data_IF_030233308995
#
_entry.id   IF_030233308995
#
_cell.length_a   1.000
_cell.length_b   1.000
_cell.length_c   1.000
_cell.angle_alpha   90.00
_cell.angle_beta   90.00
_cell.angle_gamma   90.00
#
_symmetry.space_group_name_H-M   'P 1'
#
loop_
_entity.id
_entity.type
_entity.pdbx_description
1 polymer ?
#
# COMPACT_ATOMS: atom_id res chain seq x y z
N UNK A 1 4.63 -5.95 2.13
CA UNK A 1 3.22 -6.48 2.59
C UNK A 1 2.08 -6.00 1.27
N UNK A 2 1.54 -7.24 1.42
CA UNK A 2 0.77 -7.35 0.13
C UNK A 2 -0.01 -5.55 0.38
N UNK A 3 -0.95 -5.40 -1.47
CA UNK A 3 -1.86 -4.54 -1.14
C UNK A 3 -2.41 -4.01 -2.20
N UNK A 4 -3.08 -3.21 -3.04
CA UNK A 4 -4.00 -3.08 -4.25
C UNK A 4 -3.46 -2.61 -5.54
N UNK A 5 -3.08 -2.76 -6.63
CA UNK A 5 -2.84 -2.34 -7.45
C UNK A 5 -3.59 -2.19 -8.97
N UNK A 6 -2.80 -1.16 -10.11
CA UNK A 6 -3.62 -1.27 -11.43
C UNK A 6 -2.25 -0.68 -11.98
N UNK A 7 -2.69 -1.12 -13.37
CA UNK A 7 -1.37 -0.84 -14.43
C UNK A 7 -0.19 -2.22 -14.65
N UNK A 8 0.94 -1.44 -14.37
CA UNK A 8 1.86 -2.22 -14.37
C UNK A 8 2.34 -2.17 -12.53
N UNK A 9 1.99 -2.01 -11.83
CA UNK A 9 2.22 -2.25 -10.65
C UNK A 9 3.60 -1.55 -9.87
N UNK A 10 3.60 -0.43 -9.98
CA UNK A 10 4.85 0.43 -10.22
C UNK A 10 5.33 0.30 -8.81
N UNK A 11 7.13 0.32 -8.64
CA UNK A 11 7.77 0.07 -6.88
C UNK A 11 9.17 0.04 -7.84
N UNK A 12 10.31 0.08 -6.71
CA UNK A 12 11.07 -0.02 -6.90
C UNK A 12 11.86 1.45 -7.54
N UNK A 13 10.94 2.59 -6.96
CA UNK A 13 11.76 4.06 -7.85
C UNK A 13 10.98 4.11 -8.81
N UNK A 14 10.14 3.23 -9.55
CA UNK A 14 9.80 3.39 -11.08
C UNK A 14 8.26 4.66 -10.56
N UNK A 15 8.21 5.94 -10.34
CA UNK A 15 7.19 7.02 -9.98
C UNK A 15 6.17 6.65 -11.51
N UNK A 16 4.76 5.80 -11.29
CA UNK A 16 3.74 6.18 -12.44
C UNK A 16 3.73 7.68 -13.02
N UNK A 17 3.08 7.75 -13.90
CA UNK A 17 2.55 9.46 -14.91
C UNK A 17 0.77 9.12 -14.85
N UNK A 18 0.26 8.31 -14.16
CA UNK A 18 -0.74 7.81 -13.65
C UNK A 18 -1.86 7.45 -15.36
N UNK A 19 -1.30 7.21 -16.16
CA UNK A 19 -2.12 6.13 -17.29
C UNK A 19 -1.07 4.29 -16.99
N UNK A 20 -0.36 4.38 -16.68
CA UNK A 20 0.55 3.69 -16.52
C UNK A 20 0.89 2.08 -15.45
N UNK A 21 0.39 2.89 -14.18
CA UNK A 21 -0.18 2.32 -12.94
C UNK A 21 -0.12 2.96 -12.12
N UNK A 22 -0.45 2.06 -10.68
CA UNK A 22 -0.72 2.76 -9.23
C UNK A 22 0.21 1.71 -8.44
N UNK A 23 0.33 1.25 -7.19
CA UNK A 23 0.28 0.72 -6.39
C UNK A 23 0.33 1.20 -4.70
N UNK A 24 -0.05 0.67 -3.77
CA UNK A 24 -0.91 0.45 -2.54
C UNK A 24 -0.27 -0.14 -1.45
N UNK A 25 0.63 -0.58 -1.29
CA UNK A 25 1.12 -2.03 -0.76
C UNK A 25 1.15 -1.38 1.05
N UNK A 26 1.14 -2.07 2.07
CA UNK A 26 1.38 -2.00 3.00
C UNK A 26 2.73 -2.03 3.16
N UNK A 27 3.18 -1.30 4.69
CA UNK A 27 4.61 -1.88 4.96
C UNK A 27 4.83 -1.71 6.36
N UNK A 28 5.50 -2.22 6.98
CA UNK A 28 6.03 -2.25 8.50
C UNK A 28 7.28 -1.34 8.84
N UNK A 29 7.37 -0.32 9.83
CA UNK A 29 8.50 -0.06 10.02
C UNK A 29 9.53 -0.51 11.27
N UNK A 30 10.54 0.47 11.97
CA UNK A 30 10.87 -0.32 13.46
C UNK A 30 9.66 0.19 14.68
N UNK A 31 9.94 -0.91 15.34
CA UNK A 31 8.24 -0.47 16.64
C UNK A 31 7.14 -1.07 15.76
N UNK A 32 7.39 -1.98 14.65
CA UNK A 32 6.02 -2.37 14.09
C UNK A 32 5.26 -1.55 13.64
N UNK A 33 5.27 0.17 13.39
CA UNK A 33 4.64 0.79 12.83
C UNK A 33 4.01 0.30 11.42
N UNK A 34 2.62 0.47 10.80
CA UNK A 34 2.57 0.51 9.90
C UNK A 34 2.27 2.10 9.01
N UNK A 35 2.34 1.72 7.60
CA UNK A 35 2.01 2.60 6.27
C UNK A 35 1.55 2.05 5.19
N UNK A 36 0.83 2.76 4.63
CA UNK A 36 0.31 2.36 3.34
C UNK A 36 1.72 2.68 2.33
N UNK A 37 2.27 2.29 1.46
CA UNK A 37 3.32 2.76 1.02
C UNK A 37 2.91 2.72 -0.63
N UNK A 38 2.68 3.79 -1.06
CA UNK A 38 1.67 3.88 -2.15
C UNK A 38 2.60 4.64 -3.41
N UNK A 39 2.77 4.19 -4.51
CA UNK A 39 3.50 4.72 -5.90
C UNK A 39 1.96 5.29 -6.47
N UNK A 40 2.03 6.73 -6.57
CA UNK A 40 1.31 7.35 -7.62
C UNK A 40 1.94 8.53 -8.15
N UNK A 41 1.19 8.95 -9.05
CA UNK A 41 1.71 10.56 -10.06
C UNK A 41 2.28 11.24 -9.26
N UNK A 42 1.80 11.40 -7.46
CA UNK A 42 2.37 12.62 -6.74
C UNK A 42 3.76 12.05 -6.01
N UNK A 43 4.03 11.14 -6.64
CA UNK A 43 5.12 10.05 -5.64
C UNK A 43 6.46 11.33 -6.00
N UNK A 44 7.46 11.61 -5.22
CA UNK A 44 8.58 11.85 -6.08
C UNK A 44 9.89 10.94 -6.45
N UNK A 45 10.60 10.05 -5.46
CA UNK A 45 11.69 9.42 -6.19
C UNK A 45 11.42 8.15 -5.59
N UNK A 46 10.48 7.70 -4.24
CA UNK A 46 9.80 6.06 -4.27
C UNK A 46 8.66 6.38 -3.93
N UNK A 47 7.81 5.41 -3.47
CA UNK A 47 6.37 4.97 -2.88
C UNK A 47 6.21 6.53 -1.55
N UNK A 48 4.96 7.24 -1.72
CA UNK A 48 4.83 8.11 -0.72
C UNK A 48 3.88 7.23 0.68
N UNK A 49 4.73 7.52 1.81
CA UNK A 49 4.16 7.42 3.53
C UNK A 49 2.72 7.53 3.68
N UNK A 50 1.99 6.79 3.44
CA UNK A 50 0.68 6.93 3.88
C UNK A 50 0.07 6.47 5.43
N UNK A 51 -0.04 7.59 6.71
CA UNK A 51 -0.68 7.26 7.62
C UNK A 51 0.85 6.18 8.57
N UNK A 52 1.79 6.60 8.26
CA UNK A 52 2.71 6.04 9.04
C UNK A 52 2.63 6.04 10.85
N UNK A 53 2.74 5.23 11.27
CA UNK A 53 2.84 4.95 12.62
C UNK A 53 1.19 5.34 13.31
N UNK A 54 0.38 5.66 12.52
CA UNK A 54 -1.44 5.85 12.76
C UNK A 54 -1.76 4.37 13.30
N UNK A 55 -0.93 3.04 13.12
CA UNK A 55 -1.20 2.26 13.42
C UNK A 55 -0.08 0.89 13.39
N UNK A 56 0.05 -0.06 14.51
CA UNK A 56 1.18 -0.88 14.79
C UNK A 56 0.80 -2.06 14.54
N UNK A 57 1.68 -2.95 13.83
CA UNK A 57 1.68 -4.61 14.33
C UNK A 57 2.27 -4.86 15.51
N UNK A 58 2.04 -6.36 16.11
CA UNK A 58 2.65 -6.56 17.55
C UNK A 58 2.86 -8.13 16.64
N UNK A 59 3.94 -8.63 17.13
CA UNK A 59 4.74 -9.60 16.58
C UNK A 59 3.65 -11.24 17.69
N UNK A 60 4.23 -11.81 16.59
CA UNK A 60 3.33 -13.25 17.69
C UNK A 60 1.58 -13.23 17.17
N UNK A 61 0.93 -12.29 16.87
CA UNK A 61 -0.53 -12.30 17.09
C UNK A 61 -0.70 -11.87 15.57
N UNK A 62 -1.82 -13.03 14.78
CA UNK A 62 -2.12 -12.49 13.86
C UNK A 62 -3.43 -11.16 13.95
N UNK A 63 -3.05 -10.20 12.86
CA UNK A 63 -3.92 -8.94 12.84
C UNK A 63 -4.63 -9.40 11.68
N UNK A 64 -6.12 -8.61 11.53
CA UNK A 64 -6.92 -8.49 10.49
C UNK A 64 -6.63 -7.26 9.84
N UNK A 65 -6.35 -7.07 8.67
CA UNK A 65 -5.91 -6.21 7.52
C UNK A 65 -6.80 -5.75 6.36
N UNK A 66 -7.52 -4.87 6.56
CA UNK A 66 -8.27 -4.64 5.48
C UNK A 66 -7.98 -2.75 4.82
N UNK A 67 -8.30 -3.24 3.40
CA UNK A 67 -7.73 -1.74 2.94
C UNK A 67 -8.87 -1.31 1.37
N UNK A 68 -9.18 -0.37 2.07
CA UNK A 68 -10.08 0.07 0.78
C UNK A 68 -9.61 0.76 -0.56
N UNK A 69 -9.65 1.11 -1.59
CA UNK A 69 -9.16 1.98 -2.94
C UNK A 69 -10.26 2.42 -3.42
N UNK A 70 -10.63 3.72 -3.35
CA UNK A 70 -11.52 4.43 -4.59
C UNK A 70 -10.63 5.36 -5.06
N UNK A 71 -10.10 4.86 -6.54
CA UNK A 71 -9.54 5.49 -8.03
C UNK A 71 -10.75 6.93 -7.90
N UNK A 72 -9.56 7.69 -7.68
CA UNK A 72 -10.04 9.14 -8.68
C UNK A 72 -10.79 9.41 -9.92
N UNK A 73 -11.73 10.16 -9.99
CA UNK A 73 -11.56 10.12 -11.50
C UNK A 73 -10.73 11.48 -12.25
N UNK A 74 -10.69 11.03 -13.20
CA UNK A 74 -9.43 11.99 -14.07
C UNK A 74 -9.62 13.06 -13.89
N UNK A 75 -8.42 14.24 -13.88
CA UNK A 75 -8.45 15.23 -13.86
C UNK A 75 -9.07 15.57 -12.51
N UNK A 76 -9.48 14.75 -11.60
CA UNK A 76 -9.87 15.34 -10.51
C UNK A 76 -8.62 14.54 -9.56
N UNK A 77 -8.44 14.99 -8.10
CA UNK A 77 -8.39 14.91 -6.60
C UNK A 77 -9.17 14.40 -5.57
N UNK A 78 -9.95 13.21 -5.81
CA UNK A 78 -11.00 12.64 -4.85
C UNK A 78 -10.97 11.01 -4.99
N UNK A 79 -9.77 10.70 -5.50
CA UNK A 79 -9.36 9.32 -4.76
C UNK A 79 -9.58 9.61 -3.16
N UNK A 80 -9.55 8.15 -2.93
CA UNK A 80 -9.15 7.89 -1.45
C UNK A 80 -8.49 6.12 -1.07
N UNK A 81 -7.65 6.41 0.18
CA UNK A 81 -7.61 4.86 0.95
C UNK A 81 -7.90 5.22 2.09
N UNK A 82 -8.66 4.14 2.42
CA UNK A 82 -9.21 3.88 3.91
C UNK A 82 -8.35 2.28 4.58
N UNK A 83 -7.90 2.16 5.78
CA UNK A 83 -7.03 1.09 6.50
C UNK A 83 -7.92 0.71 7.67
N UNK A 84 -8.24 -0.93 7.62
CA UNK A 84 -9.01 -1.04 9.35
C UNK A 84 -7.86 -2.16 9.73
N UNK A 85 -7.42 -2.35 11.11
CA UNK A 85 -6.89 -2.78 11.64
C UNK A 85 -7.50 -3.75 12.63
N UNK A 86 -7.65 -5.11 12.58
CA UNK A 86 -8.17 -5.70 13.67
C UNK A 86 -10.25 -5.51 14.07
N UNK A 87 -10.72 -4.73 12.98
CA UNK A 87 -11.54 -4.12 12.51
C UNK A 87 -11.99 -3.20 12.68
N UNK A 88 -11.41 -2.08 13.53
CA UNK A 88 -11.11 -0.03 14.12
C UNK A 88 -10.58 -0.38 12.02
N UNK A 89 -11.05 1.32 11.89
CA UNK A 89 -10.42 2.29 11.17
C UNK A 89 -9.34 3.18 11.71
N UNK A 90 -8.56 2.58 11.30
CA UNK A 90 -6.52 3.27 12.05
C UNK A 90 -6.45 4.41 10.68
N UNK A 91 -6.90 4.34 9.30
CA UNK A 91 -6.73 5.43 8.52
C UNK A 91 -7.82 5.37 7.73
N UNK A 92 -7.67 7.41 6.82
CA UNK A 92 -8.31 7.63 6.11
C UNK A 92 -7.78 8.49 5.58
N UNK A 93 -7.12 8.68 3.94
CA UNK A 93 -6.65 9.46 3.18
C UNK A 93 -7.29 9.83 2.14
N UNK A 94 -8.35 11.31 1.98
CA UNK A 94 -8.64 11.48 0.89
C UNK A 94 -7.54 12.68 0.09
N UNK A 95 -8.60 12.85 -1.65
CA UNK A 95 -7.46 13.93 -2.04
C UNK A 95 -6.25 13.14 -2.68
N UNK A 96 -6.62 11.97 -2.89
CA UNK A 96 -5.71 11.09 -3.81
C UNK A 96 -5.57 10.97 -5.29
N UNK A 97 -4.87 11.20 -6.04
CA UNK A 97 -4.67 10.89 -7.38
C UNK A 97 -4.17 9.61 -7.56
N UNK A 98 -4.65 9.02 -8.14
CA UNK A 98 -4.02 7.02 -8.99
C UNK A 98 -3.76 7.56 -9.90
N UNK A 99 -5.42 8.29 -10.71
CA UNK A 99 -4.86 8.15 -12.66
C UNK A 99 -5.25 9.25 -13.09
N UNK A 100 -4.87 9.52 -14.43
CA UNK A 100 -5.41 10.38 -15.25
C UNK A 100 -5.66 9.78 -16.61
N UNK A 101 -6.40 8.51 -16.50
CA UNK A 101 -6.50 7.85 -17.90
C UNK A 101 -7.43 7.20 -17.17
N UNK A 102 -8.96 7.07 -17.87
CA UNK A 102 -10.26 6.42 -17.16
C UNK A 102 -9.72 4.81 -17.75
N UNK A 103 -8.92 4.18 -18.24
CA UNK A 103 -8.80 3.07 -18.93
C UNK A 103 -7.59 2.43 -17.50
N UNK A 104 -7.27 3.15 -16.73
CA UNK A 104 -6.59 2.62 -16.06
C UNK A 104 -7.73 2.10 -14.50
N UNK A 105 -7.58 0.88 -14.51
CA UNK A 105 -8.35 0.50 -13.10
C UNK A 105 -7.88 -0.13 -12.17
N UNK A 106 -8.41 -0.96 -11.05
CA UNK A 106 -7.73 -1.54 -9.98
C UNK A 106 -7.62 -3.20 -10.91
N UNK A 107 -6.58 -3.38 -11.07
CA UNK A 107 -6.30 -5.21 -11.29
C UNK A 107 -5.99 -6.70 -10.36
N UNK A 108 -6.11 -6.13 -8.99
CA UNK A 108 -5.88 -7.03 -8.15
C UNK A 108 -4.90 -7.05 -6.87
N UNK A 109 -4.90 -8.04 -6.34
CA UNK A 109 -3.41 -7.58 -5.25
C UNK A 109 -2.17 -8.05 -5.67
N UNK A 110 -1.33 -6.85 -5.32
CA UNK A 110 0.64 -7.18 -5.45
C UNK A 110 0.75 -7.53 -4.24
N UNK A 111 0.47 -8.95 -4.55
CA UNK A 111 1.40 -9.75 -3.25
C UNK A 111 3.05 -9.21 -3.24
N UNK A 112 3.31 -8.80 -2.08
CA UNK A 112 4.91 -8.48 -1.88
C UNK A 112 5.21 -8.13 -1.03
N UNK A 113 6.43 -8.85 0.21
CA UNK A 113 6.71 -9.27 1.37
C UNK A 113 8.61 -9.49 1.33
N UNK A 114 8.69 -8.67 1.98
CA UNK A 114 10.63 -8.72 2.19
C UNK A 114 11.17 -7.34 3.18
N UNK A 115 11.75 -7.58 3.63
CA UNK A 115 13.01 -6.42 4.57
C UNK A 115 13.44 -5.87 3.41
N UNK A 116 12.86 -4.40 2.82
CA UNK A 116 13.10 -3.88 2.37
C UNK A 116 13.82 -2.08 2.51
N UNK A 117 14.64 -1.80 1.57
CA UNK A 117 15.39 -0.83 1.65
C UNK A 117 16.32 -0.92 0.15
N UNK A 118 17.37 -0.06 -0.27
CA UNK A 118 18.12 -0.19 -1.28
C UNK A 118 19.70 -0.79 -0.30
N UNK A 119 19.67 -1.57 0.53
CA UNK A 119 20.98 -1.73 0.93
C UNK A 119 20.95 -2.43 2.57
N UNK A 120 22.39 -2.74 2.72
CA UNK A 120 22.13 -3.88 4.08
C UNK A 120 21.54 -3.33 5.52
N UNK A 121 21.56 -2.31 5.59
CA UNK A 121 20.93 -1.36 6.92
C UNK A 121 19.29 -2.13 7.03
N UNK A 122 18.91 -2.58 6.10
CA UNK A 122 17.24 -3.51 5.62
C UNK A 122 17.45 -4.69 6.58
N UNK A 123 18.64 -5.18 6.34
CA UNK A 123 18.57 -6.73 6.76
C UNK A 123 17.95 -7.32 8.12
N UNK A 124 17.75 -8.05 8.09
CA UNK A 124 17.26 -8.94 9.78
C UNK A 124 18.35 -9.80 9.80
N UNK A 125 18.66 -9.44 10.81
CA UNK A 125 19.92 -10.53 11.71
C UNK A 125 19.95 -11.96 12.00
N UNK A 126 18.63 -12.95 11.74
CA UNK A 126 17.77 -13.61 11.78
C UNK A 126 16.95 -13.98 10.77
N UNK A 127 16.53 -15.51 10.42
CA UNK A 127 15.53 -15.77 9.82
C UNK A 127 14.32 -15.80 10.48
N UNK A 128 13.24 -15.46 9.91
CA UNK A 128 12.16 -14.51 10.41
C UNK A 128 10.90 -14.91 9.38
N UNK A 129 10.07 -15.21 10.13
CA UNK A 129 8.59 -15.83 9.05
C UNK A 129 7.58 -14.90 9.00
N UNK A 130 6.87 -14.30 8.25
CA UNK A 130 5.43 -13.94 8.26
C UNK A 130 4.54 -14.80 7.80
N UNK A 131 3.27 -15.14 8.23
CA UNK A 131 1.93 -16.09 7.72
C UNK A 131 1.08 -15.35 7.78
N UNK A 132 0.09 -15.21 5.92
CA UNK A 132 -1.27 -14.94 5.51
C UNK A 132 -2.11 -15.94 5.41
N UNK A 133 -3.30 -15.41 5.53
CA UNK A 133 -4.59 -16.74 5.82
C UNK A 133 -5.91 -15.50 5.33
N UNK A 134 -7.05 -15.82 5.11
CA UNK A 134 -8.21 -15.52 4.77
C UNK A 134 -8.07 -14.47 3.66
N UNK A 135 -7.33 -14.31 2.71
CA UNK A 135 -7.75 -13.33 1.47
C UNK A 135 -9.14 -13.26 0.84
N UNK A 136 -9.65 -12.22 0.82
CA UNK A 136 -10.46 -11.94 0.23
C UNK A 136 -10.54 -10.43 -0.32
N UNK A 137 -11.51 -10.62 -1.58
CA UNK A 137 -11.57 -9.04 -2.88
C UNK A 137 -12.86 -8.79 -2.94
N UNK A 138 -13.14 -8.01 -2.83
CA UNK A 138 -14.42 -7.67 -3.21
C UNK A 138 -14.64 -6.04 -3.69
N UNK A 139 -15.31 -5.44 -4.77
CA UNK A 139 -16.02 -4.41 -5.50
C UNK A 139 -17.33 -4.02 -4.79
N UNK A 140 -17.46 -3.66 -4.88
CA UNK A 140 -18.49 -2.26 -4.84
C UNK A 140 -19.07 -1.33 -5.96
#
# INVERSE_FOLDING_TARGET
MPGIYGGNAPSGGKIPNGTDGFSTRFMWRSGGKGEVYAYLPTSTSYGTSIGNGAWSFKTGVWHRLEQQVVLNNPGQDNGMIRVWLDGNQVWQQTGLRFRTADSLKINGIFFSTFFGGGDLSWATPADVSIDFANFSVTTS
#
